data_IF_460312126228
#
_entry.id   IF_460312126228
#
_cell.length_a   1.000
_cell.length_b   1.000
_cell.length_c   1.000
_cell.angle_alpha   90.00
_cell.angle_beta   90.00
_cell.angle_gamma   90.00
#
_symmetry.space_group_name_H-M   'P 1'
#
loop_
_entity.id
_entity.type
_entity.pdbx_description
1 polymer ?
#
# COMPACT_ATOMS: atom_id res chain seq x y z
N UNK A 1 -13.88 -9.14 13.71
CA UNK A 1 -12.17 -9.63 13.28
C UNK A 1 -11.26 -9.28 12.36
N UNK A 2 -10.26 -8.91 12.21
CA UNK A 2 -9.37 -8.15 11.52
C UNK A 2 -8.31 -9.24 10.92
N UNK A 3 -8.23 -9.80 9.25
CA UNK A 3 -7.35 -10.48 9.17
C UNK A 3 -6.14 -9.51 8.87
N UNK A 4 -5.26 -9.90 8.94
CA UNK A 4 -3.78 -9.01 8.50
C UNK A 4 -3.28 -10.48 7.59
N UNK A 5 -2.68 -9.81 6.34
CA UNK A 5 -2.37 -11.11 5.32
C UNK A 5 -1.47 -10.25 5.18
N UNK A 6 0.00 -11.12 5.04
CA UNK A 6 1.42 -10.89 4.72
C UNK A 6 2.15 -11.55 6.26
N UNK A 7 3.28 -11.71 5.94
CA UNK A 7 4.44 -11.85 6.91
C UNK A 7 5.72 -11.40 6.62
N UNK A 8 5.44 -9.90 6.06
CA UNK A 8 6.46 -8.90 6.02
C UNK A 8 6.67 -7.43 6.93
N UNK A 9 7.83 -6.88 7.02
CA UNK A 9 7.79 -6.33 7.23
C UNK A 9 6.43 -5.26 7.85
N UNK A 10 5.65 -4.39 6.88
CA UNK A 10 5.11 -3.80 7.22
C UNK A 10 3.81 -4.88 7.77
N UNK A 11 3.51 -5.68 7.90
CA UNK A 11 2.96 -6.83 8.64
C UNK A 11 3.04 -6.62 9.69
N UNK A 12 4.58 -6.67 10.64
CA UNK A 12 4.51 -6.55 11.48
C UNK A 12 4.26 -5.53 11.98
N UNK A 13 4.45 -4.43 11.35
CA UNK A 13 4.54 -3.06 12.10
C UNK A 13 2.68 -2.35 11.92
N UNK A 14 1.92 -3.50 11.14
CA UNK A 14 0.10 -3.74 11.38
C UNK A 14 0.07 -4.02 12.43
N UNK A 15 0.76 -5.09 12.77
CA UNK A 15 1.12 -5.85 14.14
C UNK A 15 0.71 -5.43 15.39
N UNK A 16 1.77 -4.15 15.54
CA UNK A 16 2.59 -3.69 16.70
C UNK A 16 0.97 -2.69 16.90
N UNK A 17 0.31 -2.09 15.69
CA UNK A 17 -0.79 -1.39 15.77
C UNK A 17 -1.97 -1.99 16.63
N UNK A 18 -2.59 -2.87 15.97
CA UNK A 18 -3.37 -4.43 16.40
C UNK A 18 -3.28 -4.46 17.88
N UNK A 19 -2.19 -4.89 18.39
CA UNK A 19 -1.82 -5.47 19.76
C UNK A 19 -2.10 -4.30 20.22
N UNK A 20 -1.78 -2.94 20.15
CA UNK A 20 -2.15 -1.99 20.88
C UNK A 20 -3.36 -1.46 21.07
N UNK A 21 -4.15 -1.28 20.21
CA UNK A 21 -5.52 -1.17 19.65
C UNK A 21 -6.50 -2.30 20.85
N UNK A 22 -5.83 -3.48 21.14
CA UNK A 22 -6.81 -4.64 21.28
C UNK A 22 -7.72 -4.83 20.68
N UNK A 23 -7.42 -5.32 19.80
CA UNK A 23 -8.21 -5.56 18.48
C UNK A 23 -8.41 -7.15 18.40
N UNK A 24 -9.33 -7.98 17.88
CA UNK A 24 -9.49 -9.46 17.51
C UNK A 24 -8.66 -9.52 16.29
N UNK A 25 -7.78 -10.16 15.99
CA UNK A 25 -7.11 -10.76 14.60
C UNK A 25 -6.67 -11.59 14.41
N UNK A 26 -6.35 -12.01 13.20
CA UNK A 26 -5.89 -13.32 12.94
C UNK A 26 -4.56 -12.91 11.49
N UNK A 27 -3.40 -13.64 11.85
CA UNK A 27 -2.65 -13.28 10.89
C UNK A 27 -2.17 -14.69 10.05
N UNK A 28 -2.64 -14.22 8.24
CA UNK A 28 -2.28 -15.19 7.58
C UNK A 28 -1.39 -14.96 6.70
N UNK A 29 -0.27 -16.36 6.17
CA UNK A 29 0.94 -16.53 5.79
C UNK A 29 0.53 -17.16 4.71
N UNK A 30 1.45 -16.92 3.68
CA UNK A 30 1.61 -17.59 2.31
C UNK A 30 2.22 -18.80 2.59
N UNK A 31 3.53 -18.79 3.34
CA UNK A 31 3.84 -19.95 3.32
C UNK A 31 4.68 -20.25 4.54
N UNK A 32 4.88 -22.26 4.50
CA UNK A 32 5.24 -22.28 6.20
C UNK A 32 6.69 -21.73 6.13
N UNK A 33 7.79 -21.17 5.89
CA UNK A 33 8.83 -21.11 6.37
C UNK A 33 8.84 -19.29 6.76
N UNK A 34 8.11 -18.66 5.83
CA UNK A 34 7.96 -16.64 6.11
C UNK A 34 6.97 -17.05 7.44
N UNK A 35 6.17 -17.66 7.40
CA UNK A 35 4.94 -17.74 8.62
C UNK A 35 5.68 -18.13 9.89
N UNK A 36 6.41 -19.35 10.09
CA UNK A 36 7.49 -19.51 11.38
C UNK A 36 8.21 -18.58 11.65
N UNK A 37 9.21 -17.93 10.73
CA UNK A 37 10.23 -16.80 11.04
C UNK A 37 9.21 -15.50 11.88
N UNK A 38 7.75 -15.44 11.22
CA UNK A 38 6.94 -14.18 11.55
C UNK A 38 6.84 -14.14 12.89
N UNK A 39 6.19 -15.67 12.88
CA UNK A 39 5.54 -16.00 14.66
C UNK A 39 6.68 -15.75 15.54
N UNK A 40 8.13 -16.18 15.14
CA UNK A 40 9.25 -16.45 16.25
C UNK A 40 9.83 -14.29 16.71
N UNK A 41 9.77 -13.69 15.68
CA UNK A 41 10.06 -12.44 15.85
C UNK A 41 9.01 -11.40 15.92
N UNK A 42 7.48 -11.98 16.06
CA UNK A 42 6.44 -10.97 16.50
C UNK A 42 5.98 -11.36 17.75
N UNK A 43 6.64 -12.78 18.52
CA UNK A 43 5.60 -13.51 19.18
C UNK A 43 3.96 -13.73 18.81
N UNK A 44 3.74 -13.98 18.07
CA UNK A 44 2.13 -14.34 17.39
C UNK A 44 1.92 -15.42 17.03
N UNK A 45 0.42 -15.89 16.45
CA UNK A 45 0.36 -16.96 15.90
C UNK A 45 -0.14 -16.73 14.42
N UNK A 46 0.43 -17.41 13.20
CA UNK A 46 0.28 -17.09 11.87
C UNK A 46 -0.40 -18.34 11.01
N UNK A 47 -1.65 -18.29 10.55
CA UNK A 47 -2.47 -19.08 9.69
C UNK A 47 -1.75 -20.03 8.61
N UNK A 48 -0.13 -20.33 8.74
CA UNK A 48 0.67 -20.57 7.76
C UNK A 48 -0.73 -21.49 6.57
N UNK A 49 -0.50 -21.16 5.07
CA UNK A 49 -1.47 -21.28 3.94
C UNK A 49 -2.48 -20.51 4.68
N UNK A 50 -2.89 -19.77 5.05
CA UNK A 50 -4.40 -19.31 5.28
C UNK A 50 -5.28 -18.48 4.41
N UNK A 51 -3.99 -18.34 3.31
CA UNK A 51 -4.91 -17.40 1.92
C UNK A 51 -5.95 -18.69 1.38
N UNK A 52 -5.14 -19.90 1.77
CA UNK A 52 -6.16 -21.28 0.80
C UNK A 52 -7.39 -21.42 1.72
N UNK A 53 -7.65 -20.84 3.37
CA UNK A 53 -8.78 -21.04 3.66
C UNK A 53 -10.06 -19.98 3.56
N UNK A 54 -9.68 -18.74 2.84
CA UNK A 54 -10.41 -17.53 2.96
C UNK A 54 -11.89 -17.79 2.65
N UNK A 55 -12.60 -19.14 2.35
CA UNK A 55 -13.67 -19.66 1.89
C UNK A 55 -14.69 -19.34 3.46
N UNK A 56 -13.67 -19.30 4.55
CA UNK A 56 -14.35 -19.52 5.64
C UNK A 56 -14.24 -18.40 6.32
N UNK A 57 -13.89 -17.23 6.08
CA UNK A 57 -13.93 -16.11 6.74
C UNK A 57 -15.22 -15.63 7.25
N UNK A 58 -15.23 -14.99 8.68
CA UNK A 58 -16.17 -14.32 9.57
C UNK A 58 -17.27 -13.60 8.63
N UNK A 59 -18.60 -13.42 8.69
CA UNK A 59 -19.60 -12.58 8.64
C UNK A 59 -18.71 -10.74 8.83
N UNK A 60 -18.76 -10.06 7.97
CA UNK A 60 -18.04 -8.83 8.42
C UNK A 60 -17.35 -8.45 8.69
N UNK A 61 -16.00 -9.37 8.47
CA UNK A 61 -14.61 -9.61 8.50
C UNK A 61 -14.09 -7.78 7.44
N UNK A 62 -12.76 -7.76 8.47
CA UNK A 62 -12.01 -6.39 7.95
C UNK A 62 -10.84 -7.02 7.95
N UNK A 63 -9.76 -6.32 6.29
CA UNK A 63 -8.60 -7.37 6.21
C UNK A 63 -7.83 -6.26 6.09
N UNK A 64 -6.08 -6.22 6.16
CA UNK A 64 -5.43 -5.71 6.14
C UNK A 64 -4.74 -6.46 5.00
N UNK A 65 -3.87 -5.96 3.67
CA UNK A 65 -3.31 -7.15 3.46
C UNK A 65 -1.83 -5.99 2.77
N UNK A 66 -1.09 -6.72 3.57
CA UNK A 66 0.56 -6.31 3.46
C UNK A 66 1.48 -7.44 3.05
N UNK A 67 1.11 -7.95 1.66
CA UNK A 67 2.12 -8.25 1.16
C UNK A 67 3.23 -7.43 0.17
N UNK A 68 3.86 -8.01 -1.05
CA UNK A 68 5.02 -7.70 -1.56
C UNK A 68 3.73 -7.10 -2.52
N UNK A 69 4.45 -5.86 -3.03
CA UNK A 69 3.87 -5.22 -4.18
C UNK A 69 2.87 -5.88 -5.36
N UNK A 70 3.38 -6.73 -6.00
CA UNK A 70 3.12 -7.02 -7.32
C UNK A 70 1.98 -8.74 -6.81
N UNK A 71 1.42 -8.64 -5.38
CA UNK A 71 0.65 -9.40 -5.04
C UNK A 71 -0.69 -8.69 -4.57
N UNK A 72 -0.46 -7.43 -4.34
CA UNK A 72 -1.16 -6.61 -3.79
C UNK A 72 -2.98 -7.34 -4.55
N UNK A 73 -2.93 -6.44 -5.94
CA UNK A 73 -4.26 -6.45 -6.44
C UNK A 73 -4.75 -8.07 -6.50
N UNK A 74 -4.24 -9.26 -6.87
CA UNK A 74 -4.42 -10.80 -6.92
C UNK A 74 -4.60 -11.02 -5.55
N UNK A 75 -4.19 -10.32 -3.93
CA UNK A 75 -5.19 -11.34 -2.82
C UNK A 75 -6.02 -10.12 -2.27
N UNK A 76 -6.18 -8.74 -2.80
CA UNK A 76 -7.75 -7.87 -2.34
C UNK A 76 -8.43 -8.25 -3.25
N UNK A 77 -8.17 -8.94 -4.91
CA UNK A 77 -9.49 -10.02 -5.53
C UNK A 77 -9.66 -10.67 -4.93
N UNK A 78 -9.08 -11.75 -4.54
CA UNK A 78 -9.48 -12.78 -3.69
C UNK A 78 -10.20 -12.66 -2.48
N UNK A 79 -9.98 -11.73 -1.27
CA UNK A 79 -10.87 -11.03 -0.34
C UNK A 79 -11.87 -10.73 -0.95
N UNK A 80 -12.19 -9.67 -1.56
CA UNK A 80 -13.39 -9.37 -2.35
C UNK A 80 -14.21 -11.08 -2.89
N UNK A 81 -13.81 -11.52 -3.44
CA UNK A 81 -14.12 -12.99 -4.06
C UNK A 81 -14.65 -13.77 -2.50
N UNK A 82 -14.49 -13.76 -1.78
CA UNK A 82 -14.54 -14.32 -0.27
C UNK A 82 -15.40 -13.33 0.49
N UNK A 83 -16.01 -11.88 -0.33
CA UNK A 83 -17.07 -11.57 0.62
C UNK A 83 -16.37 -10.49 1.48
N UNK A 84 -15.24 -10.35 1.86
CA UNK A 84 -14.38 -9.36 2.67
C UNK A 84 -15.09 -8.22 2.32
N UNK A 85 -15.61 -6.84 3.09
CA UNK A 85 -16.06 -5.64 2.82
C UNK A 85 -15.02 -4.48 2.79
N UNK A 86 -14.50 -4.48 4.03
CA UNK A 86 -13.37 -3.69 3.88
C UNK A 86 -12.14 -4.32 4.31
N UNK A 87 -11.51 -3.40 3.34
CA UNK A 87 -9.88 -4.04 3.18
C UNK A 87 -8.85 -2.42 2.97
N UNK A 88 -7.70 -2.66 3.64
CA UNK A 88 -7.09 -1.46 3.81
C UNK A 88 -5.75 -2.48 2.74
N UNK A 89 -5.42 -1.88 1.95
CA UNK A 89 -4.73 -2.34 0.55
C UNK A 89 -3.18 -1.54 0.75
N UNK A 90 -1.87 -2.16 0.98
CA UNK A 90 -0.68 -1.62 1.46
C UNK A 90 -0.45 -0.52 0.04
N UNK A 91 0.17 0.27 0.82
CA UNK A 91 0.47 1.16 -0.93
C UNK A 91 1.25 0.36 -1.74
N UNK A 92 1.67 0.69 -3.24
CA UNK A 92 0.79 1.90 -4.03
C UNK A 92 -0.48 0.89 -4.80
N UNK A 93 -1.04 -0.04 -3.42
CA UNK A 93 -2.65 -0.47 -3.94
C UNK A 93 -2.18 -1.40 -5.20
N UNK A 94 -1.93 -1.43 -6.35
CA UNK A 94 -1.33 -1.59 -7.35
C UNK A 94 -0.20 -1.07 -8.40
N UNK A 95 0.71 -2.05 -9.04
CA UNK A 95 2.01 -1.58 -10.32
C UNK A 95 1.23 -1.23 -11.10
N UNK A 96 -0.04 -1.65 -11.73
CA UNK A 96 -0.41 -0.80 -12.96
C UNK A 96 -1.56 -0.57 -13.03
N UNK A 97 -1.98 0.60 -13.49
CA UNK A 97 -3.48 1.18 -13.98
C UNK A 97 -4.57 0.20 -14.44
N UNK A 98 -4.15 -0.55 -15.19
CA UNK A 98 -5.13 -1.82 -15.63
C UNK A 98 -5.63 -2.33 -14.66
N UNK A 99 -5.09 -2.80 -13.57
CA UNK A 99 -5.07 -3.50 -12.38
C UNK A 99 -5.75 -3.33 -11.32
N UNK A 100 -5.77 -1.72 -11.20
CA UNK A 100 -6.27 -0.94 -10.21
C UNK A 100 -7.81 -0.70 -10.61
N UNK A 101 -7.49 -0.40 -11.92
CA UNK A 101 -9.29 0.23 -12.57
C UNK A 101 -10.14 -1.50 -12.31
N UNK A 102 -9.34 -2.87 -12.67
CA UNK A 102 -10.36 -3.53 -12.19
C UNK A 102 -10.63 -4.04 -11.02
N UNK A 103 -9.76 -3.67 -10.17
CA UNK A 103 -9.92 -3.97 -8.68
C UNK A 103 -11.00 -2.69 -8.21
N UNK A 104 -10.81 -1.47 -8.76
CA UNK A 104 -12.15 -0.33 -8.39
C UNK A 104 -13.29 -1.28 -8.65
N UNK A 105 -13.61 -1.60 -10.23
CA UNK A 105 -15.22 -2.01 -10.50
C UNK A 105 -14.97 -3.22 -9.99
N UNK A 106 -14.35 -4.42 -9.36
CA UNK A 106 -14.75 -5.36 -8.66
C UNK A 106 -15.46 -4.78 -7.16
N UNK A 107 -14.62 -4.02 -6.88
CA UNK A 107 -14.87 -3.45 -5.31
C UNK A 107 -16.37 -2.70 -5.27
N UNK A 108 -17.08 -2.11 -6.27
CA UNK A 108 -18.14 -1.18 -6.44
C UNK A 108 -19.10 -2.66 -6.86
N UNK A 109 -19.32 -3.59 -7.82
CA UNK A 109 -19.91 -4.87 -7.74
C UNK A 109 -19.94 -5.45 -6.16
N UNK A 110 -19.11 -5.94 -6.08
CA UNK A 110 -18.94 -6.14 -4.25
C UNK A 110 -19.77 -5.47 -3.67
N UNK A 111 -19.83 -4.26 -3.82
CA UNK A 111 -20.03 -3.22 -2.63
C UNK A 111 -19.77 -3.25 -1.54
N UNK A 112 -18.31 -3.18 -1.62
CA UNK A 112 -17.44 -2.84 -0.77
C UNK A 112 -16.23 -1.86 -1.11
N UNK A 113 -15.27 -1.70 0.56
CA UNK A 113 -14.54 -0.85 0.14
C UNK A 113 -13.34 -0.74 0.58
N UNK A 114 -12.03 -0.64 -0.31
CA UNK A 114 -10.76 -0.71 -0.52
C UNK A 114 -10.08 0.39 -0.42
N UNK A 115 -9.42 0.75 0.61
CA UNK A 115 -8.83 1.78 1.21
C UNK A 115 -7.35 1.89 0.82
N UNK A 116 -6.28 2.56 -0.21
CA UNK A 116 -4.90 2.38 -0.27
C UNK A 116 -4.54 2.98 1.26
N UNK A 117 -3.39 2.47 2.20
CA UNK A 117 -2.22 2.93 3.06
C UNK A 117 -2.04 3.80 2.62
N UNK A 118 -2.04 4.65 1.96
CA UNK A 118 -0.85 6.76 2.29
C UNK A 118 -1.18 6.57 3.65
N UNK A 119 -0.44 6.32 4.42
CA UNK A 119 -0.31 6.68 5.75
C UNK A 119 0.38 7.78 6.35
N UNK A 120 0.92 8.36 5.37
CA UNK A 120 1.66 9.89 5.68
C UNK A 120 0.75 11.11 5.71
N UNK A 121 -0.68 11.00 4.84
CA UNK A 121 -1.71 11.71 5.03
C UNK A 121 -2.53 11.94 6.78
N UNK A 122 -1.91 10.96 7.15
CA UNK A 122 -2.40 11.22 8.76
C UNK A 122 -0.82 11.11 9.94
N UNK A 123 0.02 11.95 9.41
CA UNK A 123 1.42 12.27 10.07
C UNK A 123 0.78 13.42 11.13
N UNK A 124 1.40 13.99 12.20
CA UNK A 124 1.11 14.94 12.43
C UNK A 124 1.70 16.27 12.01
N UNK A 125 2.16 16.30 11.43
CA UNK A 125 3.02 17.40 10.66
C UNK A 125 2.01 17.60 9.38
N UNK A 126 1.22 16.74 8.59
CA UNK A 126 0.43 16.83 7.74
C UNK A 126 -0.79 17.39 8.42
N UNK A 127 -1.22 16.80 9.51
CA UNK A 127 -2.72 17.19 9.93
C UNK A 127 -3.03 18.64 10.63
N UNK A 128 -1.22 19.35 11.11
CA UNK A 128 -0.92 20.55 11.67
C UNK A 128 -1.06 20.98 10.30
N UNK A 129 -0.36 20.94 8.99
CA UNK A 129 -0.14 21.87 8.19
C UNK A 129 -1.64 21.95 7.61
N UNK A 130 -2.94 21.38 7.21
CA UNK A 130 -4.35 21.15 6.99
C UNK A 130 -4.60 22.42 7.61
N UNK A 131 -4.76 22.10 8.95
CA UNK A 131 -5.25 23.28 9.66
C UNK A 131 -5.13 24.72 9.29
N UNK A 132 -3.56 25.11 9.26
CA UNK A 132 -2.77 26.10 8.56
C UNK A 132 -3.17 26.14 7.11
N UNK A 133 -3.03 25.91 6.25
CA UNK A 133 -3.75 25.92 4.84
C UNK A 133 -5.64 26.51 4.83
N UNK A 134 -6.08 25.62 5.99
CA UNK A 134 -7.52 26.04 5.75
C UNK A 134 -7.80 27.51 6.69
N UNK A 135 -7.41 27.67 7.48
CA UNK A 135 -7.10 29.54 8.68
C UNK A 135 -6.88 30.25 7.11
N UNK A 136 -6.07 29.95 6.67
CA UNK A 136 -5.48 30.72 5.26
C UNK A 136 -5.99 30.70 4.01
N UNK A 137 -7.37 29.90 4.19
CA UNK A 137 -8.31 30.52 2.81
C UNK A 137 -7.75 29.53 1.88
N UNK A 138 -7.16 28.25 2.21
CA UNK A 138 -6.97 27.44 1.03
C UNK A 138 -5.11 27.66 0.58
N UNK A 139 -5.25 26.27 -0.54
CA UNK A 139 -3.40 26.60 -1.04
C UNK A 139 -3.87 26.98 -2.38
N UNK A 140 -2.77 28.05 -2.40
CA UNK A 140 -2.42 28.70 -4.08
C UNK A 140 -1.67 28.26 -4.91
N UNK A 141 -0.57 27.29 -4.41
CA UNK A 141 0.46 26.53 -4.68
C UNK A 141 1.07 25.50 -4.12
N UNK A 142 1.74 24.40 -4.91
CA UNK A 142 2.05 23.34 -3.98
C UNK A 142 3.45 22.80 -5.04
N UNK A 143 4.72 22.90 -4.69
CA UNK A 143 5.72 22.29 -4.94
C UNK A 143 6.65 21.27 -3.76
N UNK A 144 6.69 20.11 -4.86
CA UNK A 144 7.68 19.15 -3.81
C UNK A 144 9.01 18.70 -4.66
N UNK A 145 9.88 18.02 -4.29
CA UNK A 145 10.59 17.27 -4.69
C UNK A 145 11.27 16.60 -3.52
N UNK A 146 11.31 15.21 -4.26
CA UNK A 146 12.01 14.05 -3.66
C UNK A 146 13.15 13.33 -3.88
N UNK A 147 14.21 12.38 -3.30
CA UNK A 147 15.17 12.35 -4.31
C UNK A 147 15.50 10.83 -3.21
N UNK A 148 16.41 9.64 -4.20
CA UNK A 148 16.51 7.94 -3.53
C UNK A 148 17.59 8.27 -4.16
N UNK A 149 18.42 7.18 -3.36
CA UNK A 149 19.95 6.67 -3.72
C UNK A 149 19.81 6.04 -4.54
N UNK A 150 20.06 5.85 -5.59
CA UNK A 150 20.53 4.91 -6.71
C UNK A 150 20.89 3.77 -6.44
N UNK A 151 22.29 3.62 -5.71
CA UNK A 151 23.08 2.06 -5.41
C UNK A 151 22.68 1.68 -4.10
N UNK A 152 21.75 2.38 -3.14
CA UNK A 152 20.46 1.57 -2.10
C UNK A 152 19.44 0.79 -2.85
N UNK A 153 18.98 1.53 -3.71
CA UNK A 153 17.48 0.75 -4.08
C UNK A 153 18.08 -0.40 -4.93
N UNK A 154 19.16 -0.09 -5.67
CA UNK A 154 19.70 -0.84 -6.71
C UNK A 154 19.89 -2.59 -5.81
N UNK A 155 20.45 -2.37 -4.69
CA UNK A 155 20.77 -3.73 -3.55
C UNK A 155 19.34 -4.07 -3.24
N UNK A 156 18.38 -3.82 -3.19
CA UNK A 156 17.13 -3.96 -2.65
C UNK A 156 16.20 -5.39 -3.24
N UNK A 157 16.84 -5.87 -4.00
CA UNK A 157 16.99 -7.58 -4.17
C UNK A 157 15.68 -7.75 -4.90
N UNK A 158 14.85 -6.55 -5.20
CA UNK A 158 13.16 -6.73 -6.25
C UNK A 158 13.07 -7.33 -7.31
N UNK A 159 12.12 -7.65 -7.29
CA UNK A 159 11.81 -8.40 -8.66
C UNK A 159 11.67 -7.05 -10.27
N UNK A 160 12.20 -7.45 -11.06
CA UNK A 160 12.21 -6.35 -12.29
C UNK A 160 11.26 -6.07 -12.51
N UNK A 161 9.85 -6.18 -12.23
CA UNK A 161 8.39 -5.63 -11.93
C UNK A 161 8.14 -4.62 -11.16
N UNK A 162 8.75 -4.45 -9.86
CA UNK A 162 8.82 -3.70 -9.01
C UNK A 162 10.16 -2.80 -9.15
N UNK A 163 10.87 -2.85 -10.04
CA UNK A 163 11.80 -1.80 -10.65
C UNK A 163 10.91 -1.11 -11.70
N UNK A 164 10.54 -1.77 -12.58
CA UNK A 164 10.21 -0.72 -13.80
C UNK A 164 9.31 0.16 -13.06
N UNK A 165 8.46 -0.30 -11.95
CA UNK A 165 7.68 0.45 -11.54
C UNK A 165 7.76 1.44 -10.62
N UNK A 166 8.98 1.81 -9.78
CA UNK A 166 9.98 2.42 -9.27
C UNK A 166 9.31 3.49 -8.71
N UNK A 167 9.11 4.21 -9.47
CA UNK A 167 8.47 5.81 -9.16
C UNK A 167 6.78 5.50 -8.13
N UNK A 168 5.94 4.76 -8.84
CA UNK A 168 4.39 4.13 -8.15
C UNK A 168 4.98 3.37 -6.83
N UNK A 169 5.81 2.56 -7.15
CA UNK A 169 6.15 1.12 -6.19
C UNK A 169 6.33 1.90 -4.40
N UNK A 170 7.60 3.16 -4.64
CA UNK A 170 7.95 4.16 -4.21
C UNK A 170 7.74 5.06 -3.68
N UNK A 171 7.52 6.00 -4.89
CA UNK A 171 7.34 7.47 -4.63
C UNK A 171 6.11 8.03 -4.64
N UNK A 172 5.66 7.22 -4.67
CA UNK A 172 3.78 7.29 -4.48
C UNK A 172 3.13 7.80 -3.67
N UNK A 173 3.82 7.58 -2.39
CA UNK A 173 3.79 8.45 -0.88
C UNK A 173 3.68 9.98 -0.78
N UNK A 174 4.64 10.86 -2.01
CA UNK A 174 5.02 12.30 -2.26
C UNK A 174 4.23 12.57 -3.12
N UNK A 175 4.13 11.48 -4.21
CA UNK A 175 2.54 12.26 -5.13
C UNK A 175 1.78 12.24 -4.70
N UNK A 176 1.16 11.21 -3.89
CA UNK A 176 -0.42 11.45 -3.05
C UNK A 176 -0.44 12.37 -1.92
N UNK A 177 0.71 12.50 -1.14
CA UNK A 177 0.50 13.85 -0.37
C UNK A 177 0.38 15.12 -1.25
N UNK A 178 1.18 15.35 -2.43
CA UNK A 178 0.98 17.29 -2.88
C UNK A 178 -0.58 16.31 -3.43
N UNK A 179 -1.09 15.75 -3.89
CA UNK A 179 -2.70 15.33 -4.59
C UNK A 179 -3.69 15.71 -3.40
N UNK A 180 -3.25 15.20 -1.87
CA UNK A 180 -4.04 15.22 -0.53
C UNK A 180 -4.06 16.76 -0.38
N UNK A 181 -2.70 17.59 -0.62
CA UNK A 181 -3.19 18.96 -0.27
C UNK A 181 -4.26 19.69 -1.18
N UNK A 182 -3.77 19.36 -2.40
CA UNK A 182 -3.84 20.19 -3.92
C UNK A 182 -5.15 19.91 -4.45
N UNK A 183 -5.65 18.52 -4.12
CA UNK A 183 -6.63 18.45 -4.64
C UNK A 183 -6.31 17.65 -6.49
N UNK A 184 -7.01 16.80 -7.29
CA UNK A 184 -6.80 15.91 -7.95
C UNK A 184 -6.62 17.17 -9.57
N UNK A 185 -5.40 17.20 -10.07
CA UNK A 185 -5.49 18.22 -11.33
C UNK A 185 -6.55 17.96 -12.72
N UNK A 186 -6.54 19.21 -13.08
CA UNK A 186 -7.80 19.21 -13.94
C UNK A 186 -6.76 18.76 -15.26
N UNK A 187 -5.66 19.16 -15.39
CA UNK A 187 -4.56 19.63 -16.42
C UNK A 187 -3.88 18.30 -15.86
N UNK A 188 -2.95 17.43 -16.70
CA UNK A 188 -1.24 16.92 -16.31
C UNK A 188 -0.72 17.16 -17.23
N UNK A 189 0.83 17.56 -17.07
CA UNK A 189 1.74 17.30 -17.88
C UNK A 189 3.45 16.79 -17.27
N UNK A 190 3.62 15.32 -18.02
CA UNK A 190 4.68 15.16 -17.19
C UNK A 190 5.79 14.63 -18.22
N UNK A 191 6.54 14.46 -17.38
CA UNK A 191 8.51 14.68 -17.80
C UNK A 191 9.33 13.62 -17.85
N UNK A 192 9.99 13.17 -18.18
CA UNK A 192 10.54 12.03 -17.57
C UNK A 192 12.06 12.18 -18.65
N UNK A 193 13.36 11.54 -17.82
CA UNK A 193 14.33 11.91 -18.63
C UNK A 193 15.56 10.68 -18.06
N UNK A 194 17.11 10.79 -18.16
CA UNK A 194 17.67 9.82 -17.72
C UNK A 194 17.55 8.24 -17.57
N UNK A 195 18.45 7.84 -16.85
CA UNK A 195 18.74 6.03 -17.38
C UNK A 195 20.21 5.59 -16.55
N UNK A 196 19.03 4.65 -15.57
CA UNK A 196 19.99 4.21 -14.59
C UNK A 196 20.36 2.54 -15.22
N UNK A 197 21.24 1.74 -14.96
CA UNK A 197 21.36 0.35 -14.96
C UNK A 197 20.46 -0.16 -14.80
N UNK A 198 19.87 -0.32 -13.25
CA UNK A 198 19.04 -1.32 -12.81
C UNK A 198 17.85 -0.99 -12.79
N UNK A 199 17.65 0.47 -13.70
CA UNK A 199 16.21 1.02 -14.23
C UNK A 199 16.20 1.32 -15.42
N UNK A 200 14.97 0.46 -15.97
CA UNK A 200 14.92 0.45 -17.32
C UNK A 200 14.01 1.51 -17.80
N UNK A 201 13.63 1.98 -16.62
CA UNK A 201 12.77 3.13 -17.17
C UNK A 201 13.26 4.46 -16.80
N UNK A 202 12.94 5.85 -16.73
CA UNK A 202 13.26 6.71 -16.42
C UNK A 202 14.28 7.58 -14.91
N UNK A 203 14.92 7.41 -14.99
CA UNK A 203 15.62 7.99 -13.89
C UNK A 203 15.32 9.72 -13.20
N UNK A 204 14.48 10.52 -13.87
CA UNK A 204 14.40 11.23 -13.93
C UNK A 204 12.64 11.69 -13.64
N UNK A 205 11.92 12.64 -12.85
CA UNK A 205 10.45 12.64 -13.38
C UNK A 205 10.21 13.71 -13.00
N UNK A 206 9.18 14.60 -13.68
CA UNK A 206 8.63 16.37 -13.48
C UNK A 206 7.46 15.95 -13.68
N UNK A 207 6.95 17.03 -13.19
CA UNK A 207 4.98 17.33 -14.36
C UNK A 207 4.93 18.58 -13.17
#
# INVERSE_FOLDING_TARGET
>A
MIYLVGTGYMAAEYLKVLKVLDVKYEVLGNTLSSSKLFEQENETVVNANGLSKLECLENNAMAIVAVNSEKLVDVCTELLGCGVKRILLEKPGGLSFSALERLNKLQDIKKANVFVGYNRRYYSSVLEAEKVIQQDGGLLSCSFDFTEWSDEVSNLGKTKEVYNTWLIGNSSHVIDLGFHFTGLPEEISSFHSGTLPWHPASSTFSG
#
